data_IF_438632911787
#
_entry.id   IF_438632911787
#
_cell.length_a   1.000
_cell.length_b   1.000
_cell.length_c   1.000
_cell.angle_alpha   90.00
_cell.angle_beta   90.00
_cell.angle_gamma   90.00
#
_symmetry.space_group_name_H-M   'P 1'
#
loop_
_entity.id
_entity.type
_entity.pdbx_description
1 polymer ?
#
# COMPACT_ATOMS: atom_id res chain seq x y z
N UNK A 1 36.30 2.31 33.60
CA UNK A 1 34.86 3.06 33.47
C UNK A 1 34.72 2.38 32.16
N UNK A 2 33.68 1.17 31.87
CA UNK A 2 33.13 0.57 30.59
C UNK A 2 32.39 1.22 29.78
N UNK A 3 32.40 2.24 28.68
CA UNK A 3 31.48 2.62 28.30
C UNK A 3 30.69 1.37 27.49
N UNK A 4 28.88 1.48 27.71
CA UNK A 4 27.82 0.55 27.36
C UNK A 4 27.98 1.17 26.27
N UNK A 5 27.79 -0.03 25.05
CA UNK A 5 27.20 0.42 24.13
C UNK A 5 25.74 0.16 23.49
N UNK A 6 25.12 1.83 23.42
CA UNK A 6 23.49 2.03 23.84
C UNK A 6 22.87 1.71 22.34
N UNK A 7 22.27 0.13 22.75
CA UNK A 7 21.83 -0.18 21.88
C UNK A 7 19.83 0.87 21.37
N UNK A 8 20.58 1.27 20.24
CA UNK A 8 19.56 2.40 19.22
C UNK A 8 18.62 1.58 18.32
N UNK A 9 17.48 0.89 19.23
CA UNK A 9 16.29 0.30 18.59
C UNK A 9 16.19 0.37 17.29
N UNK A 10 16.40 0.21 16.12
CA UNK A 10 16.32 0.35 14.33
C UNK A 10 14.67 0.59 14.54
N UNK A 11 13.91 1.31 14.46
CA UNK A 11 12.99 1.57 13.99
C UNK A 11 12.29 1.78 12.74
N UNK A 12 11.82 0.69 11.89
CA UNK A 12 11.84 0.54 10.70
C UNK A 12 10.75 1.85 10.75
N UNK A 13 11.78 3.17 10.37
CA UNK A 13 10.61 4.36 9.82
C UNK A 13 9.96 4.00 8.61
N UNK A 14 8.66 3.87 8.59
CA UNK A 14 7.77 3.47 7.25
C UNK A 14 8.66 4.92 6.54
N UNK A 15 8.65 4.94 5.21
CA UNK A 15 9.30 6.21 4.30
C UNK A 15 8.77 7.35 4.98
N UNK A 16 9.26 8.22 5.12
CA UNK A 16 8.96 9.31 5.86
C UNK A 16 8.44 10.60 4.82
N UNK A 17 8.45 10.04 3.52
CA UNK A 17 7.89 11.00 2.63
C UNK A 17 6.45 10.84 2.82
N UNK A 18 5.74 11.90 2.57
CA UNK A 18 4.52 11.48 2.64
C UNK A 18 3.84 11.58 0.86
N UNK A 19 3.13 10.71 1.12
CA UNK A 19 2.69 10.21 -0.62
C UNK A 19 2.74 11.43 -0.95
N UNK A 20 3.35 11.61 -2.35
CA UNK A 20 2.97 12.75 -3.46
C UNK A 20 2.20 12.99 -3.32
N UNK A 21 1.87 14.73 -3.62
CA UNK A 21 0.30 15.24 -3.46
C UNK A 21 -0.24 15.04 -4.36
N UNK A 22 -1.52 14.13 -4.14
CA UNK A 22 -2.64 13.06 -4.65
C UNK A 22 -2.59 12.01 -5.03
N UNK A 23 -1.65 11.27 -4.05
CA UNK A 23 -1.51 9.68 -4.46
C UNK A 23 -2.89 9.37 -3.86
N UNK A 24 -3.38 8.28 -3.85
CA UNK A 24 -4.11 7.66 -3.69
C UNK A 24 -4.08 5.98 -3.27
N UNK A 25 -4.69 5.38 -2.13
CA UNK A 25 -4.49 4.03 -2.28
C UNK A 25 -5.80 3.60 -3.14
N UNK A 26 -5.30 2.49 -3.57
CA UNK A 26 -6.96 2.46 -4.17
C UNK A 26 -6.66 0.77 -4.34
N UNK A 27 -8.00 -0.12 -3.76
CA UNK A 27 -8.14 -1.35 -3.59
C UNK A 27 -8.40 -2.33 -4.90
N UNK A 28 -7.58 -2.93 -5.14
CA UNK A 28 -8.28 -4.21 -6.40
C UNK A 28 -8.59 -5.64 -5.97
N UNK A 29 -9.58 -5.97 -6.50
CA UNK A 29 -9.95 -7.78 -6.39
C UNK A 29 -10.16 -8.39 -7.08
N UNK A 30 -8.52 -9.27 -6.76
CA UNK A 30 -8.16 -10.93 -7.91
C UNK A 30 -9.35 -11.59 -7.44
N UNK A 31 -9.93 -12.61 -8.28
CA UNK A 31 -10.77 -13.53 -8.20
C UNK A 31 -10.01 -14.62 -6.96
N UNK A 32 -8.76 -14.93 -7.73
CA UNK A 32 -8.20 -15.88 -7.12
C UNK A 32 -7.37 -15.43 -5.66
N UNK A 33 -6.63 -14.40 -6.15
CA UNK A 33 -6.07 -13.91 -4.54
C UNK A 33 -6.29 -12.95 -3.43
N UNK A 34 -7.88 -12.81 -4.05
CA UNK A 34 -8.66 -11.71 -3.26
C UNK A 34 -8.07 -10.18 -3.04
N UNK A 35 -8.21 -9.58 -2.17
CA UNK A 35 -8.14 -8.03 -2.42
C UNK A 35 -7.03 -7.36 -1.83
N UNK A 36 -6.44 -6.71 -2.33
CA UNK A 36 -4.93 -5.98 -2.41
C UNK A 36 -5.41 -4.07 -2.44
N UNK A 37 -3.81 -3.81 -2.38
CA UNK A 37 -3.86 -2.05 -2.10
C UNK A 37 -2.87 -1.73 -2.69
N UNK A 38 -3.06 -0.85 -3.85
CA UNK A 38 -1.84 -0.01 -4.65
C UNK A 38 -1.48 1.32 -3.89
N UNK A 39 -0.91 1.89 -3.72
CA UNK A 39 -0.33 3.27 -3.74
C UNK A 39 -0.07 3.95 -5.29
N UNK A 40 -1.34 4.45 -5.57
CA UNK A 40 -0.86 5.50 -6.99
C UNK A 40 -0.44 6.92 -6.45
N UNK A 41 0.73 7.41 -7.29
CA UNK A 41 1.11 8.69 -6.97
C UNK A 41 0.03 9.56 -7.76
N UNK A 42 -0.72 8.93 -8.82
CA UNK A 42 -1.72 9.90 -9.20
C UNK A 42 -3.40 9.68 -8.82
N UNK A 43 -4.18 10.41 -9.01
CA UNK A 43 -5.90 10.31 -9.44
C UNK A 43 -6.15 9.22 -9.94
N UNK A 44 -5.71 9.14 -11.55
CA UNK A 44 -6.20 8.27 -12.44
C UNK A 44 -5.63 6.75 -12.10
N UNK A 45 -6.03 6.31 -10.84
CA UNK A 45 -5.79 4.90 -10.86
C UNK A 45 -6.31 4.23 -12.30
N UNK A 46 -6.02 2.87 -12.93
CA UNK A 46 -6.84 2.31 -13.82
C UNK A 46 -7.91 1.81 -12.98
N UNK A 47 -8.57 1.00 -13.94
CA UNK A 47 -9.94 -0.08 -13.60
C UNK A 47 -9.14 -1.31 -13.45
N UNK A 48 -8.32 -1.78 -14.23
CA UNK A 48 -7.76 -3.20 -14.13
C UNK A 48 -6.57 -3.14 -13.58
N UNK A 49 -5.71 -3.92 -12.93
CA UNK A 49 -4.52 -3.89 -12.35
C UNK A 49 -4.05 -5.33 -12.22
N UNK A 50 -2.41 -5.82 -12.71
CA UNK A 50 -2.43 -7.23 -12.50
C UNK A 50 -2.29 -7.30 -11.18
N UNK A 51 -2.65 -8.77 -10.64
CA UNK A 51 -2.48 -9.20 -9.14
C UNK A 51 -1.07 -9.23 -9.08
N UNK A 52 -0.72 -9.04 -7.82
CA UNK A 52 0.81 -9.02 -7.95
C UNK A 52 1.50 -10.53 -7.57
N UNK A 53 0.41 -11.58 -7.16
CA UNK A 53 0.77 -13.18 -6.48
C UNK A 53 0.16 -14.05 -7.75
N UNK A 54 -0.71 -13.69 -8.58
CA UNK A 54 -1.02 -14.74 -9.74
C UNK A 54 -0.92 -14.00 -10.79
N UNK A 55 -0.54 -12.60 -11.27
CA UNK A 55 -0.53 -12.24 -12.60
C UNK A 55 -1.79 -11.91 -13.52
N UNK A 56 -3.30 -12.32 -12.60
CA UNK A 56 -4.41 -12.23 -13.15
C UNK A 56 -4.79 -10.64 -13.64
N UNK A 57 -5.63 -10.44 -14.32
CA UNK A 57 -6.57 -9.16 -14.03
C UNK A 57 -7.39 -9.06 -13.02
N UNK A 58 -6.96 -8.19 -11.93
CA UNK A 58 -7.54 -7.93 -11.01
C UNK A 58 -8.42 -6.01 -10.96
N UNK A 59 -9.14 -5.73 -10.92
CA UNK A 59 -10.52 -4.98 -10.93
C UNK A 59 -10.71 -3.76 -9.70
N UNK A 60 -10.37 -2.89 -9.85
CA UNK A 60 -10.20 -1.70 -9.11
C UNK A 60 -11.31 -1.72 -8.18
N UNK A 61 -11.64 -1.84 -6.69
CA UNK A 61 -12.67 -1.50 -6.11
C UNK A 61 -13.23 -0.03 -6.31
N UNK A 62 -13.83 0.15 -6.85
CA UNK A 62 -14.84 1.66 -6.88
C UNK A 62 -16.02 1.52 -5.72
N UNK A 63 -15.56 2.46 -4.64
CA UNK A 63 -16.77 2.67 -3.59
C UNK A 63 -17.22 2.09 -2.83
N UNK A 64 -16.33 1.25 -2.11
CA UNK A 64 -16.02 0.49 -0.58
C UNK A 64 -15.29 1.48 -0.42
N UNK A 65 -16.20 2.32 0.73
CA UNK A 65 -15.52 3.70 1.86
C UNK A 65 -14.50 2.30 2.54
N UNK A 66 -13.67 2.96 3.17
CA UNK A 66 -12.74 2.47 4.05
C UNK A 66 -13.81 2.45 5.20
N UNK A 67 -14.13 1.41 5.97
CA UNK A 67 -15.41 0.95 6.97
C UNK A 67 -14.37 1.50 8.01
N UNK A 68 -15.04 2.84 8.72
CA UNK A 68 -14.64 3.36 9.93
C UNK A 68 -15.26 2.29 11.11
N UNK A 69 -14.41 1.39 11.41
CA UNK A 69 -14.65 0.37 12.21
C UNK A 69 -13.57 0.95 13.39
#
# INVERSE_FOLDING_TARGET
>A
MSAQPTFVPYRRQAPQTPPAKGARIVAYGCTTDGIFRVVWPEVDAPLVHPCPECDAAALRLIGTRPDTT
#
